data_IF_824454129957
#
_entry.id   IF_824454129957
#
_cell.length_a   1.000
_cell.length_b   1.000
_cell.length_c   1.000
_cell.angle_alpha   90.00
_cell.angle_beta   90.00
_cell.angle_gamma   90.00
#
_symmetry.space_group_name_H-M   'P 1'
#
loop_
_entity.id
_entity.type
_entity.pdbx_description
1 polymer ?
#
# COMPACT_ATOMS: atom_id res chain seq x y z
N UNK A 1 12.69 17.64 -14.75
CA UNK A 1 12.15 18.09 -13.00
C UNK A 1 13.05 16.73 -12.40
N UNK A 2 13.87 17.10 -11.73
CA UNK A 2 15.08 15.65 -11.15
C UNK A 2 14.22 15.33 -10.33
N UNK A 3 13.82 13.89 -10.02
CA UNK A 3 13.18 13.49 -8.56
C UNK A 3 14.50 12.94 -8.02
N UNK A 4 14.52 13.33 -6.84
CA UNK A 4 15.56 13.07 -5.50
C UNK A 4 15.12 11.66 -4.84
N UNK A 5 13.72 11.40 -4.64
CA UNK A 5 13.16 10.42 -3.54
C UNK A 5 12.13 9.87 -4.13
N UNK A 6 12.27 8.43 -3.74
CA UNK A 6 10.79 7.26 -3.91
C UNK A 6 10.22 6.59 -3.20
N UNK A 7 8.80 7.15 -2.94
CA UNK A 7 8.11 6.50 -1.93
C UNK A 7 7.19 5.59 -2.51
N UNK A 8 6.98 3.88 -2.12
CA UNK A 8 5.77 3.30 -2.67
C UNK A 8 5.06 3.23 -1.69
N UNK A 9 3.74 2.92 -1.58
CA UNK A 9 2.82 2.53 -0.92
C UNK A 9 3.33 0.33 -1.34
N UNK A 10 2.48 -0.35 -0.45
CA UNK A 10 2.76 -1.53 -0.46
C UNK A 10 1.42 -2.03 -1.34
N UNK A 11 0.49 -2.56 -0.67
CA UNK A 11 -0.74 -3.06 -1.27
C UNK A 11 -1.16 -2.12 -1.92
N UNK A 12 -0.96 -3.00 -3.55
CA UNK A 12 -2.06 -2.82 -4.72
C UNK A 12 -0.95 -1.86 -5.31
N UNK A 13 0.08 -1.46 -5.03
CA UNK A 13 1.35 -0.46 -5.31
C UNK A 13 2.62 -1.80 -5.85
N UNK A 14 3.34 -1.97 -5.04
CA UNK A 14 4.60 -2.87 -5.13
C UNK A 14 4.08 -4.54 -5.55
N UNK A 15 3.00 -4.86 -4.43
CA UNK A 15 1.99 -6.24 -4.00
C UNK A 15 0.62 -6.44 -5.06
N UNK A 16 0.30 -7.37 -5.36
CA UNK A 16 -0.48 -7.81 -5.90
C UNK A 16 -1.37 -8.59 -4.75
N UNK A 17 -1.75 -8.06 -3.47
CA UNK A 17 -1.74 -8.28 -2.20
C UNK A 17 -3.70 -8.13 -1.85
N UNK A 18 -3.98 -7.12 -2.79
CA UNK A 18 -5.40 -6.33 -2.30
C UNK A 18 -6.76 -7.75 -2.31
N UNK A 19 -6.20 -8.80 -2.44
CA UNK A 19 -7.19 -10.27 -2.53
C UNK A 19 -7.30 -10.79 -1.14
N UNK A 20 -6.69 -10.03 0.10
CA UNK A 20 -5.72 -10.82 1.38
C UNK A 20 -6.78 -10.03 2.50
N UNK A 21 -6.95 -8.82 1.63
CA UNK A 21 -7.81 -8.01 2.12
C UNK A 21 -9.37 -8.35 1.90
N UNK A 22 -9.74 -8.62 1.15
CA UNK A 22 -10.84 -9.46 0.78
C UNK A 22 -11.21 -10.45 1.85
N UNK A 23 -10.14 -11.27 1.68
CA UNK A 23 -10.49 -12.78 2.06
C UNK A 23 -10.10 -13.12 3.37
N UNK A 24 -9.22 -12.56 4.13
CA UNK A 24 -8.87 -12.95 5.33
C UNK A 24 -10.01 -12.31 6.18
N UNK A 25 -10.36 -11.21 6.16
CA UNK A 25 -12.08 -11.28 7.21
C UNK A 25 -13.09 -12.46 6.83
N UNK A 26 -12.80 -12.48 5.88
CA UNK A 26 -14.35 -13.74 5.13
C UNK A 26 -13.93 -14.99 6.15
N UNK A 27 -12.76 -15.35 6.01
CA UNK A 27 -11.95 -16.07 6.52
C UNK A 27 -11.98 -16.21 7.73
N UNK A 28 -11.85 -15.36 8.90
CA UNK A 28 -12.03 -15.07 10.12
C UNK A 28 -13.66 -15.74 10.77
N UNK A 29 -14.73 -14.89 9.83
CA UNK A 29 -16.48 -14.80 10.20
C UNK A 29 -16.48 -16.58 10.03
N UNK A 30 -16.01 -17.13 8.72
CA UNK A 30 -16.24 -18.52 8.50
C UNK A 30 -15.64 -19.37 9.75
N UNK A 31 -14.29 -18.69 9.94
CA UNK A 31 -13.16 -19.81 10.86
C UNK A 31 -14.64 -19.88 12.54
N UNK A 32 -15.00 -18.82 13.04
CA UNK A 32 -16.05 -18.25 14.42
C UNK A 32 -17.85 -19.25 13.85
N UNK A 33 -17.51 -19.55 12.51
CA UNK A 33 -19.17 -19.89 12.50
C UNK A 33 -20.25 -19.33 11.75
N UNK A 34 -19.23 -17.70 11.60
CA UNK A 34 -20.33 -17.20 10.45
C UNK A 34 -20.36 -16.72 9.12
N UNK A 35 -21.57 -16.76 8.63
CA UNK A 35 -21.53 -16.59 7.05
C UNK A 35 -21.26 -15.38 6.68
N UNK A 36 -20.39 -14.84 6.37
CA UNK A 36 -19.92 -13.74 5.63
C UNK A 36 -20.10 -13.45 4.11
N UNK A 37 -20.94 -12.30 4.25
CA UNK A 37 -21.40 -11.78 2.29
C UNK A 37 -20.10 -11.46 1.29
N UNK A 38 -20.58 -11.83 0.40
CA UNK A 38 -18.78 -11.47 -0.37
C UNK A 38 -18.72 -10.02 -0.99
N UNK A 39 -19.38 -9.36 -0.28
CA UNK A 39 -18.87 -7.90 0.00
C UNK A 39 -18.65 -7.11 1.31
N UNK A 40 -18.10 -8.15 2.11
CA UNK A 40 -17.90 -8.05 3.57
C UNK A 40 -17.11 -6.81 3.63
N UNK A 41 -15.74 -7.35 2.85
CA UNK A 41 -14.37 -6.53 2.25
C UNK A 41 -15.08 -4.67 2.19
N UNK A 42 -15.64 -4.63 1.60
CA UNK A 42 -16.17 -3.02 1.21
C UNK A 42 -16.98 -2.70 2.48
N UNK A 43 -17.41 -3.03 2.81
CA UNK A 43 -18.52 -2.42 4.18
C UNK A 43 -17.40 -2.33 4.86
N UNK A 44 -16.45 -3.37 5.78
CA UNK A 44 -15.62 -2.55 6.49
C UNK A 44 -14.47 -1.57 5.71
N UNK A 45 -13.70 -1.33 4.60
CA UNK A 45 -13.04 -0.85 4.37
C UNK A 45 -12.55 0.70 4.59
N UNK A 46 -13.49 1.37 4.96
CA UNK A 46 -13.44 2.58 5.45
C UNK A 46 -12.82 2.58 7.61
N UNK A 47 -13.60 1.60 7.88
CA UNK A 47 -13.22 1.46 9.11
C UNK A 47 -11.92 1.04 9.73
N UNK A 48 -11.42 1.14 10.86
CA UNK A 48 -10.41 1.48 11.57
C UNK A 48 -10.30 -0.48 11.70
N UNK A 49 -9.52 -0.60 12.17
CA UNK A 49 -8.92 -2.66 12.45
C UNK A 49 -10.17 -2.81 13.62
N UNK A 50 -10.08 -1.71 14.72
CA UNK A 50 -10.66 -2.33 15.57
C UNK A 50 -12.39 -2.08 15.44
N UNK A 51 -12.69 -1.01 15.14
CA UNK A 51 -13.89 -1.16 14.53
C UNK A 51 -14.49 -1.84 13.55
N UNK A 52 -13.95 -2.50 12.45
CA UNK A 52 -13.84 -3.32 11.70
C UNK A 52 -14.44 -4.94 12.39
N UNK A 53 -13.24 -4.95 13.17
CA UNK A 53 -13.33 -6.15 14.27
C UNK A 53 -14.70 -6.18 14.96
N UNK A 54 -15.13 -4.93 15.56
CA UNK A 54 -16.33 -5.32 16.70
C UNK A 54 -17.54 -5.12 15.69
N UNK A 55 -17.58 -4.35 14.49
CA UNK A 55 -18.66 -4.83 13.38
C UNK A 55 -18.38 -6.24 13.40
N UNK A 56 -17.62 -6.62 12.76
CA UNK A 56 -17.26 -8.46 12.14
C UNK A 56 -18.43 -9.40 13.90
N UNK A 57 -17.63 -8.92 14.91
CA UNK A 57 -18.48 -9.72 16.14
C UNK A 57 -19.75 -9.65 15.98
N UNK A 58 -20.30 -8.24 16.16
CA UNK A 58 -21.61 -7.79 16.53
C UNK A 58 -22.71 -8.69 15.43
N UNK A 59 -21.86 -8.06 14.18
CA UNK A 59 -22.83 -8.52 13.01
C UNK A 59 -23.33 -9.74 12.55
N UNK A 60 -22.33 -10.17 12.90
CA UNK A 60 -22.23 -12.18 12.92
C UNK A 60 -22.42 -13.02 14.26
N UNK A 61 -22.85 -12.49 15.23
CA UNK A 61 -23.06 -12.68 16.35
C UNK A 61 -21.71 -13.81 16.70
N UNK A 62 -20.43 -13.47 16.59
CA UNK A 62 -19.45 -14.41 16.66
C UNK A 62 -18.85 -14.77 18.10
N UNK A 63 -18.46 -15.70 18.38
CA UNK A 63 -18.53 -16.69 19.64
C UNK A 63 -16.73 -16.21 20.39
N UNK A 64 -16.37 -14.82 19.96
CA UNK A 64 -14.85 -14.43 20.15
C UNK A 64 -15.20 -12.70 20.65
N UNK A 65 -13.64 -12.41 20.90
CA UNK A 65 -13.86 -11.06 21.13
C UNK A 65 -13.14 -10.38 19.95
N UNK A 66 -13.19 -9.01 19.91
CA UNK A 66 -13.16 -8.34 18.99
C UNK A 66 -11.31 -8.50 18.79
N UNK A 67 -11.22 -8.70 19.46
CA UNK A 67 -9.52 -8.59 19.85
C UNK A 67 -9.08 -9.87 19.04
N UNK A 68 -9.54 -10.75 19.44
CA UNK A 68 -9.30 -12.15 18.59
C UNK A 68 -9.32 -11.86 17.22
N UNK A 69 -10.66 -11.95 16.41
CA UNK A 69 -10.80 -11.07 14.71
C UNK A 69 -9.22 -10.58 14.53
N UNK A 70 -9.37 -9.33 15.32
CA UNK A 70 -8.28 -8.37 14.64
C UNK A 70 -6.94 -9.01 14.80
N UNK A 71 -6.23 -9.95 15.73
CA UNK A 71 -4.81 -10.59 15.54
C UNK A 71 -5.09 -11.82 14.97
N UNK A 72 -6.50 -12.43 14.52
CA UNK A 72 -6.68 -13.77 13.43
C UNK A 72 -6.42 -12.37 11.83
N UNK A 73 -6.89 -11.80 12.05
CA UNK A 73 -7.01 -11.23 10.28
C UNK A 73 -5.39 -11.09 10.20
N UNK A 74 -4.77 -10.20 11.34
CA UNK A 74 -3.41 -10.33 11.39
C UNK A 74 -2.47 -10.83 10.86
N UNK A 75 -2.78 -12.07 11.87
CA UNK A 75 -2.14 -13.65 11.63
C UNK A 75 -2.13 -14.30 10.10
N UNK A 76 -3.57 -14.47 9.39
CA UNK A 76 -3.71 -14.48 8.00
C UNK A 76 -2.74 -13.42 7.30
N UNK A 77 -2.98 -12.93 7.51
CA UNK A 77 -1.89 -11.29 6.71
C UNK A 77 -0.76 -11.60 6.39
N UNK A 78 -0.14 -11.72 8.31
CA UNK A 78 1.40 -11.60 8.13
C UNK A 78 1.82 -13.76 7.18
N UNK A 79 1.33 -14.49 7.03
CA UNK A 79 0.96 -15.98 6.93
C UNK A 79 1.75 -15.17 5.38
N UNK A 80 0.34 -14.69 4.38
CA UNK A 80 0.33 -14.54 3.44
C UNK A 80 1.78 -13.74 2.12
N UNK A 81 1.74 -12.23 3.31
CA UNK A 81 2.84 -11.96 2.75
C UNK A 81 4.24 -12.32 3.15
N UNK A 82 4.59 -13.15 4.06
CA UNK A 82 5.55 -14.07 4.72
C UNK A 82 6.04 -15.12 3.02
N UNK A 83 4.71 -15.81 3.07
CA UNK A 83 4.72 -16.99 1.71
C UNK A 83 4.33 -17.06 0.44
N UNK A 84 3.55 -16.11 -0.11
CA UNK A 84 2.57 -16.23 -1.08
C UNK A 84 2.38 -14.84 -2.01
N UNK A 85 2.46 -13.71 -1.03
CA UNK A 85 1.75 -12.59 -1.84
C UNK A 85 2.55 -11.89 -3.29
N UNK A 86 2.11 -11.75 -4.48
CA UNK A 86 3.18 -11.73 -5.58
C UNK A 86 3.35 -10.45 -5.69
N UNK A 87 4.58 -9.94 -6.34
CA UNK A 87 5.01 -9.05 -6.70
C UNK A 87 4.29 -8.16 -7.87
N UNK A 88 3.57 -7.24 -7.98
CA UNK A 88 2.93 -6.44 -8.95
C UNK A 88 3.90 -6.38 -10.25
N UNK A 89 3.50 -6.67 -11.34
CA UNK A 89 4.14 -6.52 -12.52
C UNK A 89 4.94 -5.35 -13.10
N UNK A 90 6.04 -5.59 -13.01
CA UNK A 90 7.30 -4.39 -13.41
C UNK A 90 8.19 -3.52 -12.27
N UNK A 91 7.86 -4.03 -11.12
CA UNK A 91 8.04 -3.09 -9.49
C UNK A 91 9.77 -3.34 -9.95
N UNK A 92 10.09 -4.77 -10.12
CA UNK A 92 11.34 -5.14 -10.08
C UNK A 92 12.47 -3.95 -11.04
N UNK A 93 11.51 -3.67 -12.16
CA UNK A 93 12.46 -3.02 -13.60
C UNK A 93 12.07 -1.51 -12.86
N UNK A 94 11.20 -0.91 -12.16
CA UNK A 94 10.75 0.28 -11.98
C UNK A 94 11.99 0.14 -10.61
N UNK A 95 12.30 -0.46 -9.80
CA UNK A 95 13.37 -0.08 -8.65
C UNK A 95 14.44 -0.26 -9.01
N UNK A 96 14.94 -1.56 -9.88
CA UNK A 96 16.21 -0.84 -10.55
C UNK A 96 16.65 -0.04 -11.09
N UNK A 97 15.47 0.35 -12.09
CA UNK A 97 15.79 1.66 -12.89
C UNK A 97 16.23 2.81 -11.75
N UNK A 98 15.20 3.15 -11.07
CA UNK A 98 15.53 4.29 -9.96
C UNK A 98 16.88 3.95 -9.19
N UNK A 99 17.06 2.54 -8.70
CA UNK A 99 19.04 2.66 -8.34
C UNK A 99 19.85 2.89 -9.20
N UNK A 100 19.49 3.05 -10.45
CA UNK A 100 20.70 2.87 -11.76
C UNK A 100 20.77 4.85 -11.47
N UNK A 101 19.55 5.34 -11.35
CA UNK A 101 19.73 6.97 -11.40
C UNK A 101 20.14 7.59 -9.73
N UNK A 102 20.56 6.64 -8.61
CA UNK A 102 20.70 7.00 -7.67
C UNK A 102 19.40 7.40 -6.52
N UNK A 103 18.56 7.25 -7.09
CA UNK A 103 17.20 7.52 -6.35
C UNK A 103 16.72 6.69 -4.74
N UNK A 104 17.25 7.32 -3.76
CA UNK A 104 16.78 6.39 -2.89
C UNK A 104 15.04 5.89 -2.53
N UNK A 105 14.87 4.59 -2.13
CA UNK A 105 13.76 4.38 -2.35
C UNK A 105 13.05 3.93 -0.62
N UNK A 106 11.64 4.47 -0.41
CA UNK A 106 11.20 3.95 1.01
C UNK A 106 10.21 3.49 1.00
N UNK A 107 9.36 2.35 1.72
CA UNK A 107 7.96 2.06 1.70
C UNK A 107 6.99 2.62 2.89
N UNK A 108 5.88 3.21 2.31
CA UNK A 108 4.74 4.18 3.19
C UNK A 108 3.75 3.53 2.91
N UNK A 109 3.49 2.20 4.35
CA UNK A 109 1.93 1.15 4.43
C UNK A 109 1.47 1.57 5.14
N UNK A 110 0.12 1.30 5.06
CA UNK A 110 -0.96 1.24 5.94
C UNK A 110 -0.80 -0.38 6.90
N UNK A 111 0.12 -1.13 6.18
CA UNK A 111 0.28 -2.77 7.02
C UNK A 111 1.16 -2.62 8.44
N UNK A 112 1.68 -3.34 8.86
CA UNK A 112 2.57 -3.37 9.67
C UNK A 112 4.07 -3.70 8.95
N UNK A 113 5.43 -2.49 9.13
CA UNK A 113 6.10 -2.29 8.64
C UNK A 113 7.47 -3.70 8.39
N UNK A 114 7.06 -4.92 9.56
CA UNK A 114 7.58 -6.05 9.09
C UNK A 114 7.20 -7.12 8.04
N UNK A 115 5.52 -6.60 7.85
CA UNK A 115 4.87 -7.34 7.00
C UNK A 115 5.41 -7.21 5.53
N UNK A 116 5.73 -5.81 5.31
CA UNK A 116 6.54 -5.20 4.00
C UNK A 116 7.46 -5.42 3.70
N UNK A 117 8.55 -5.53 4.99
CA UNK A 117 9.85 -5.81 5.04
C UNK A 117 10.07 -7.34 4.13
N UNK A 118 9.22 -8.40 5.29
CA UNK A 118 9.50 -9.60 4.92
C UNK A 118 8.57 -10.17 3.65
N UNK A 119 8.07 -9.36 2.93
CA UNK A 119 7.59 -9.74 1.58
C UNK A 119 8.53 -9.08 0.83
N UNK A 120 9.22 -7.86 0.97
CA UNK A 120 9.87 -7.63 0.04
C UNK A 120 11.49 -8.23 -0.15
N UNK A 121 11.67 -8.53 1.06
CA UNK A 121 12.64 -9.89 1.35
C UNK A 121 12.58 -11.39 0.76
N UNK A 122 11.38 -11.63 1.12
CA UNK A 122 11.03 -13.17 -0.11
C UNK A 122 10.92 -12.56 -1.35
N UNK A 123 10.44 -11.69 -2.18
CA UNK A 123 10.87 -11.18 -3.20
C UNK A 123 12.19 -10.55 -3.64
N UNK A 124 13.13 -10.61 -3.02
CA UNK A 124 14.43 -9.97 -3.65
C UNK A 124 14.75 -8.39 -3.90
N UNK A 125 13.34 -8.22 -3.20
CA UNK A 125 13.18 -5.93 -3.88
C UNK A 125 13.66 -5.57 -2.57
N UNK A 126 13.77 -6.34 -1.56
CA UNK A 126 14.16 -5.27 -0.46
C UNK A 126 15.60 -4.49 -0.36
N UNK A 127 16.59 -5.05 -1.04
CA UNK A 127 17.92 -4.35 -1.33
C UNK A 127 17.83 -3.05 -1.99
N UNK A 128 16.41 -2.66 -2.45
CA UNK A 128 16.57 -1.47 -3.24
C UNK A 128 15.64 -0.31 -2.00
N UNK A 129 15.13 -0.58 -0.90
CA UNK A 129 14.84 0.19 0.31
C UNK A 129 15.64 0.39 1.32
N UNK A 130 15.19 2.15 1.68
CA UNK A 130 16.34 1.99 3.29
C UNK A 130 15.18 1.39 4.40
N UNK A 131 13.65 1.72 4.21
CA UNK A 131 13.07 1.86 5.47
C UNK A 131 11.68 1.41 4.58
N UNK A 132 10.77 0.85 5.90
CA UNK A 132 9.38 0.28 5.46
C UNK A 132 9.10 1.56 6.81
N UNK A 133 8.16 2.61 6.58
CA UNK A 133 7.23 2.92 7.58
C UNK A 133 5.57 2.56 7.52
N UNK A 134 4.77 2.40 9.06
CA UNK A 134 4.05 1.88 9.12
C UNK A 134 3.24 3.09 9.37
N UNK A 135 1.52 3.18 8.77
CA UNK A 135 1.03 3.98 9.12
C UNK A 135 0.54 4.08 11.04
N UNK A 136 0.52 2.69 11.25
CA UNK A 136 0.86 2.76 12.83
C UNK A 136 1.15 3.57 13.45
N UNK A 137 2.52 4.03 12.97
CA UNK A 137 3.93 4.46 13.96
C UNK A 137 3.64 6.19 13.43
N UNK A 138 3.38 6.71 12.13
CA UNK A 138 3.61 7.84 11.80
C UNK A 138 2.53 8.71 11.54
N UNK A 139 0.81 8.01 11.77
CA UNK A 139 -0.55 8.55 11.20
C UNK A 139 -0.78 7.75 10.15
N UNK A 140 -1.73 7.97 9.77
CA UNK A 140 -2.99 7.46 8.56
C UNK A 140 -2.60 8.32 7.46
N UNK A 141 -2.31 7.73 6.70
CA UNK A 141 -2.30 8.23 4.98
C UNK A 141 -3.42 9.32 4.74
N UNK A 142 -4.13 9.34 5.33
CA UNK A 142 -5.35 10.55 4.92
C UNK A 142 -5.00 11.57 5.52
N UNK A 143 -3.30 12.00 5.91
CA UNK A 143 -2.68 13.09 6.75
C UNK A 143 -1.02 12.72 5.89
N UNK A 144 -0.53 13.83 6.55
CA UNK A 144 0.88 13.96 5.68
C UNK A 144 1.92 13.38 6.01
N UNK A 145 1.69 13.46 7.11
CA UNK A 145 2.78 12.71 8.43
C UNK A 145 4.09 11.74 7.88
N UNK A 146 3.03 10.27 7.60
CA UNK A 146 4.17 9.45 7.28
C UNK A 146 4.90 9.67 5.87
N UNK A 147 4.04 10.37 5.04
CA UNK A 147 4.82 10.80 3.79
C UNK A 147 6.22 11.65 4.12
N UNK A 148 5.79 13.02 5.15
CA UNK A 148 6.77 13.87 4.98
C UNK A 148 8.05 13.46 6.32
N UNK A 149 7.65 11.71 6.90
CA UNK A 149 8.30 11.28 7.73
C UNK A 149 9.48 10.25 6.62
N UNK A 150 8.96 10.06 5.96
CA UNK A 150 9.45 9.19 4.54
C UNK A 150 10.45 9.75 3.82
N UNK A 151 9.77 11.17 3.42
CA UNK A 151 10.80 12.33 2.52
C UNK A 151 12.03 12.68 3.48
N UNK A 152 11.76 12.80 4.84
CA UNK A 152 12.75 13.65 5.84
C UNK A 152 13.90 12.11 5.63
N UNK A 153 13.46 10.89 5.63
CA UNK A 153 14.24 9.68 5.56
C UNK A 153 14.76 9.60 4.65
N UNK A 154 14.58 9.71 3.47
CA UNK A 154 15.11 10.02 1.85
C UNK A 154 16.08 11.07 1.76
N UNK A 155 16.08 12.05 2.62
CA UNK A 155 16.96 13.48 2.59
C UNK A 155 16.02 14.39 1.69
N UNK A 156 15.12 14.04 0.71
CA UNK A 156 14.67 14.68 0.11
C UNK A 156 13.58 15.44 0.19
N UNK A 157 13.24 16.66 -0.96
CA UNK A 157 11.90 17.42 -0.32
C UNK A 157 10.66 16.96 -1.09
N UNK A 158 9.54 17.62 -0.27
CA UNK A 158 8.10 16.61 -1.10
C UNK A 158 7.99 16.92 -2.10
N UNK A 159 8.59 18.10 -3.08
CA UNK A 159 8.52 18.74 -4.21
C UNK A 159 9.79 18.22 -5.61
N UNK A 160 9.94 17.61 -4.93
CA UNK A 160 10.90 16.31 -6.03
C UNK A 160 11.55 15.03 -5.03
N UNK A 161 10.15 14.02 -4.50
CA UNK A 161 9.33 13.29 -4.14
C UNK A 161 8.73 12.40 -5.19
N UNK A 162 8.64 11.83 -5.96
CA UNK A 162 7.53 11.12 -5.86
C UNK A 162 7.21 10.13 -5.14
N UNK A 163 5.72 9.64 -4.86
CA UNK A 163 4.44 8.94 -4.54
C UNK A 163 4.12 8.14 -5.25
N UNK A 164 4.39 6.46 -5.39
CA UNK A 164 3.39 5.37 -5.94
C UNK A 164 2.28 4.71 -5.02
N UNK A 165 0.99 5.36 -5.68
CA UNK A 165 0.28 5.06 -4.81
C UNK A 165 -1.15 4.27 -5.96
N UNK A 166 -2.00 3.40 -5.15
CA UNK A 166 -3.22 2.88 -6.04
C UNK A 166 -4.25 3.23 -5.64
N UNK A 167 -4.54 4.01 -3.93
CA UNK A 167 -5.66 4.37 -3.56
C UNK A 167 -5.74 5.97 -3.88
N UNK A 168 -7.08 6.37 -4.04
CA UNK A 168 -7.17 7.98 -4.14
C UNK A 168 -7.21 8.52 -3.04
N UNK A 169 -7.72 8.21 -1.83
CA UNK A 169 -7.60 9.18 -0.60
C UNK A 169 -6.04 9.01 -0.20
N UNK A 170 -5.40 8.45 -0.63
CA UNK A 170 -3.71 8.44 -0.11
C UNK A 170 -2.94 9.18 -0.96
N UNK A 171 -3.34 9.28 -2.45
CA UNK A 171 -3.00 9.87 -3.34
C UNK A 171 -3.28 11.66 -3.37
N UNK A 172 -4.24 11.45 -2.85
CA UNK A 172 -5.10 13.21 -2.65
C UNK A 172 -4.06 13.39 -1.74
N UNK A 173 -3.61 13.15 -0.41
CA UNK A 173 -3.14 13.32 1.09
C UNK A 173 -1.76 13.98 0.46
N UNK A 174 -0.91 12.89 -0.29
CA UNK A 174 0.31 13.20 -0.72
C UNK A 174 0.26 14.20 -1.66
N UNK A 175 -0.53 14.77 -2.19
CA UNK A 175 -0.69 15.82 -3.40
C UNK A 175 -0.96 17.13 -2.91
N UNK A 176 -1.62 16.97 -1.55
CA UNK A 176 -1.40 18.00 -0.62
C UNK A 176 -0.53 18.25 0.23
N UNK A 177 -0.25 17.14 0.32
CA UNK A 177 1.24 17.86 0.85
C UNK A 177 2.64 18.61 0.20
N UNK A 178 2.43 18.63 -1.05
CA UNK A 178 3.17 19.05 -2.16
C UNK A 178 4.20 18.13 -3.01
N UNK A 179 3.82 16.69 -2.72
CA UNK A 179 4.84 15.36 -3.13
C UNK A 179 4.15 15.85 -4.86
N UNK A 180 4.96 14.73 -6.08
CA UNK A 180 4.81 14.03 -6.83
C UNK A 180 3.90 12.84 -6.57
N UNK A 181 2.73 12.55 -7.49
CA UNK A 181 2.43 11.19 -7.53
C UNK A 181 2.02 10.25 -8.98
N UNK A 182 2.68 9.76 -8.86
CA UNK A 182 2.57 8.63 -9.76
C UNK A 182 0.94 7.16 -9.35
N UNK A 183 -0.08 7.54 -9.67
CA UNK A 183 -0.64 6.91 -9.65
C UNK A 183 -0.64 5.67 -10.09
N UNK A 184 -1.00 4.40 -9.41
CA UNK A 184 -0.54 3.04 -10.16
C UNK A 184 -2.36 2.07 -10.09
N UNK A 185 -2.29 1.58 -11.42
CA UNK A 185 -3.49 0.79 -11.36
C UNK A 185 -3.61 -0.22 -10.79
N UNK A 186 -4.58 -0.29 -10.29
CA UNK A 186 -5.27 -1.98 -8.92
C UNK A 186 -6.85 -2.01 -9.29
N UNK A 187 -6.66 -3.05 -9.50
CA UNK A 187 -8.25 -4.02 -10.16
C UNK A 187 -9.05 -3.34 -8.45
N UNK A 188 -8.58 -3.47 -7.60
CA UNK A 188 -9.22 -3.26 -6.35
C UNK A 188 -9.72 -2.27 -6.11
N UNK A 189 -9.40 -1.01 -7.27
CA UNK A 189 -9.68 -0.05 -6.88
C UNK A 189 -10.46 1.19 -8.29
N UNK A 190 -10.92 0.09 -9.27
CA UNK A 190 -12.05 0.33 -10.25
C UNK A 190 -12.55 1.37 -10.16
N UNK A 191 -13.04 2.04 -9.58
CA UNK A 191 -14.25 2.97 -9.41
C UNK A 191 -13.38 4.57 -9.13
N UNK A 192 -12.42 4.50 -8.42
CA UNK A 192 -11.41 5.40 -8.48
C UNK A 192 -10.57 5.57 -9.42
N UNK A 193 -10.50 4.92 -10.48
CA UNK A 193 -9.29 4.85 -11.49
C UNK A 193 -9.25 6.27 -11.95
N UNK A 194 -10.17 6.49 -13.05
CA UNK A 194 -10.44 8.03 -13.36
C UNK A 194 -10.18 9.29 -12.40
N UNK A 195 -10.83 9.26 -11.20
CA UNK A 195 -10.30 10.53 -10.28
C UNK A 195 -8.83 10.09 -9.71
N UNK A 196 -7.89 9.11 -10.15
CA UNK A 196 -6.61 8.58 -9.55
C UNK A 196 -6.06 9.34 -10.58
N UNK A 197 -6.52 8.87 -11.85
CA UNK A 197 -5.86 9.58 -13.40
C UNK A 197 -5.95 11.11 -13.33
N UNK A 198 -7.08 11.83 -13.31
CA UNK A 198 -6.85 13.24 -12.71
C UNK A 198 -6.11 13.65 -11.81
N UNK A 199 -5.97 13.36 -10.82
CA UNK A 199 -5.04 14.13 -10.02
C UNK A 199 -3.49 13.87 -10.08
N UNK A 200 -3.11 12.62 -10.39
CA UNK A 200 -1.74 12.82 -10.43
C UNK A 200 -0.51 13.26 -11.39
N UNK A 201 0.45 12.98 -11.24
CA UNK A 201 1.21 13.49 -12.25
C UNK A 201 1.66 12.63 -13.41
N UNK A 202 1.55 11.02 -13.22
CA UNK A 202 1.63 10.24 -13.85
C UNK A 202 0.55 9.60 -13.36
N UNK A 203 0.28 8.84 -14.32
CA UNK A 203 -0.60 7.24 -14.35
C UNK A 203 0.18 6.35 -14.87
N UNK A 204 -0.02 5.41 -13.93
CA UNK A 204 0.74 3.93 -14.12
C UNK A 204 -0.34 2.68 -14.34
N UNK A 205 -0.64 1.99 -15.66
CA UNK A 205 -1.30 0.95 -15.71
C UNK A 205 -0.26 -0.28 -15.45
N UNK A 206 1.09 0.10 -15.31
CA UNK A 206 2.19 -0.87 -15.20
C UNK A 206 3.14 -0.12 -14.56
N UNK A 207 4.20 -0.47 -13.44
CA UNK A 207 5.19 -0.28 -13.19
C UNK A 207 6.42 -0.05 -13.95
N UNK A 208 6.20 -1.16 -14.88
CA UNK A 208 7.49 -0.55 -15.88
C UNK A 208 6.62 0.39 -17.31
N UNK A 209 5.97 1.19 -17.09
CA UNK A 209 5.31 1.95 -18.07
C UNK A 209 6.38 2.75 -18.87
N UNK A 210 6.73 2.40 -20.23
CA UNK A 210 7.98 2.61 -20.39
C UNK A 210 8.00 4.43 -20.94
N UNK A 211 6.70 5.11 -20.56
CA UNK A 211 6.85 6.28 -21.05
C UNK A 211 7.38 7.39 -19.39
N UNK A 212 7.06 6.67 -18.77
CA UNK A 212 7.01 6.94 -16.95
C UNK A 212 9.06 6.74 -16.70
N UNK A 213 9.19 5.57 -17.37
CA UNK A 213 11.46 5.39 -17.48
C UNK A 213 11.92 6.33 -17.97
N UNK A 214 11.31 6.68 -19.31
CA UNK A 214 11.88 7.53 -20.28
C UNK A 214 11.59 8.96 -19.40
N UNK A 215 10.73 9.22 -18.67
CA UNK A 215 10.69 10.65 -17.90
C UNK A 215 12.04 10.87 -16.99
N UNK A 216 11.90 9.55 -16.18
CA UNK A 216 12.93 9.71 -15.41
C UNK A 216 14.36 9.69 -15.72
N UNK A 217 14.54 9.66 -16.60
CA UNK A 217 16.04 10.02 -17.64
C UNK A 217 16.43 11.24 -17.96
N UNK A 218 15.08 11.82 -18.28
CA UNK A 218 15.30 13.26 -18.40
C UNK A 218 15.09 14.49 -18.08
N UNK A 219 14.94 13.61 -16.68
CA UNK A 219 15.17 15.01 -15.35
C UNK A 219 16.42 15.12 -14.84
#
# INVERSE_FOLDING_TARGET
>A
MRIEGAIFDLDGTLTDSMYIWNEAPKALVRKFGGEPPEDLARDIREMGRREASEYMVDTFCLPCTPQQVMEGVNALVTGEYRDRVPMKTGADTLLERLGALGVPCGIATASEAFQARDAMVRLGLWKHFLFAFSSLQYGPKTGPDLYRAAARSLGSAPERTVVFEDALHAARSAKRAGFLVAGVYAPSAEEDQEALRCLCDWYLPRLDSPDFLAALERG
#
